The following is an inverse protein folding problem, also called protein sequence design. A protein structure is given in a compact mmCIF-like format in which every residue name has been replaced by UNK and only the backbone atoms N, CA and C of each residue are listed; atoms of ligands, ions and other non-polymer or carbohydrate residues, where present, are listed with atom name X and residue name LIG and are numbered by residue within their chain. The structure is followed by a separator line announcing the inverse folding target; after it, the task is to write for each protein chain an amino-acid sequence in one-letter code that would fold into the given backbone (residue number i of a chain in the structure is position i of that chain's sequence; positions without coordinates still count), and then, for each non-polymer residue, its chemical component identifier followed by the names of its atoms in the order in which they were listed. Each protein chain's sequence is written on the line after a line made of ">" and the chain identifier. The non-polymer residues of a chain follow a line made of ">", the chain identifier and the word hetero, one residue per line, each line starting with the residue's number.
data_IF_777917365208
#
_entry.id   IF_777917365208
#
_cell.length_a   1.000
_cell.length_b   1.000
_cell.length_c   1.000
_cell.angle_alpha   90.00
_cell.angle_beta   90.00
_cell.angle_gamma   90.00
#
_symmetry.space_group_name_H-M   'P 1'
#
loop_
_entity.id
_entity.type
_entity.pdbx_description
1 polymer ?
#
# COMPACT_ATOMS: atom_id res chain seq x y z
N UNK A 1 1.64 23.08 -7.16
CA UNK A 1 0.93 21.58 -7.02
C UNK A 1 1.26 21.01 -6.32
N UNK A 2 0.01 20.56 -5.72
CA UNK A 2 0.12 19.71 -4.51
C UNK A 2 0.82 18.46 -4.85
N UNK A 3 1.79 18.04 -3.97
CA UNK A 3 2.25 16.59 -4.52
C UNK A 3 1.21 15.21 -3.73
N UNK A 4 0.48 14.92 -4.69
CA UNK A 4 -0.13 14.06 -4.89
C UNK A 4 0.29 12.84 -3.51
N UNK A 5 -0.01 12.48 -2.65
CA UNK A 5 0.52 11.74 -1.38
C UNK A 5 -0.17 10.59 -1.35
N UNK A 6 0.24 9.08 -1.88
CA UNK A 6 -0.14 7.79 -1.53
C UNK A 6 -0.66 7.81 -0.56
N UNK A 7 -1.42 7.72 0.37
CA UNK A 7 -1.55 7.19 1.61
C UNK A 7 -1.74 5.79 1.63
N UNK A 8 -0.82 5.00 2.35
CA UNK A 8 -0.50 3.26 2.69
C UNK A 8 -1.12 3.25 4.01
N UNK A 9 -2.02 2.35 4.52
CA UNK A 9 -2.36 2.54 5.58
C UNK A 9 -2.85 0.59 5.96
N UNK A 10 -2.36 0.06 7.11
CA UNK A 10 -2.23 -1.38 6.77
C UNK A 10 -3.46 -1.89 7.92
N UNK A 11 -4.59 -2.71 7.82
CA UNK A 11 -5.78 -3.01 8.29
C UNK A 11 -5.54 -5.04 8.08
N UNK A 12 -5.82 -5.41 9.27
CA UNK A 12 -6.13 -6.77 9.51
C UNK A 12 -7.54 -7.10 9.32
N UNK A 13 -7.48 -7.71 8.24
CA UNK A 13 -8.65 -8.84 7.67
C UNK A 13 -8.92 -9.99 8.61
N UNK A 14 -8.02 -10.70 8.78
CA UNK A 14 -8.27 -11.86 9.68
C UNK A 14 -7.06 -12.32 10.51
N UNK A 15 -7.24 -12.96 11.60
CA UNK A 15 -6.07 -13.97 12.21
C UNK A 15 -5.34 -14.14 11.22
N UNK A 16 -3.73 -13.85 10.65
CA UNK A 16 -2.65 -14.45 9.70
C UNK A 16 -2.92 -13.95 8.39
N UNK A 17 -3.95 -12.38 8.16
CA UNK A 17 -4.78 -12.04 7.31
C UNK A 17 -4.28 -10.20 7.32
N UNK A 18 -3.11 -10.12 6.26
CA UNK A 18 -3.15 -8.67 6.62
C UNK A 18 -3.27 -7.89 5.35
N UNK A 19 -3.93 -6.58 4.96
CA UNK A 19 -3.90 -5.83 3.86
C UNK A 19 -3.16 -4.93 3.95
N UNK A 20 -2.90 -4.08 3.11
CA UNK A 20 -2.67 -2.57 2.63
C UNK A 20 -3.58 -1.86 1.90
N UNK A 21 -4.10 -0.73 2.61
CA UNK A 21 -4.85 0.30 1.56
C UNK A 21 -4.07 1.47 1.11
N UNK A 22 -3.79 1.15 0.20
CA UNK A 22 -3.54 2.35 -0.63
C UNK A 22 -4.06 3.75 -1.28
N UNK A 23 -4.49 4.58 -0.40
CA UNK A 23 -5.53 5.77 -0.76
C UNK A 23 -4.73 6.58 -1.70
N UNK A 24 -5.17 6.90 -2.98
CA UNK A 24 -5.19 8.10 -3.77
C UNK A 24 -6.11 9.27 -4.19
N UNK A 25 -6.04 10.01 -3.49
CA UNK A 25 -7.13 11.01 -3.68
C UNK A 25 -7.31 11.51 -5.49
N UNK A 26 -8.51 11.22 -6.05
CA UNK A 26 -9.00 11.19 -7.33
C UNK A 26 -8.92 9.74 -8.27
N UNK A 27 -8.32 8.27 -7.02
CA UNK A 27 -8.57 7.15 -8.07
C UNK A 27 -9.24 6.37 -7.08
N UNK A 28 -9.75 4.79 -7.78
CA UNK A 28 -10.31 3.74 -6.75
C UNK A 28 -8.96 3.99 -5.40
N UNK A 29 -9.44 3.38 -4.32
CA UNK A 29 -8.66 2.73 -3.14
C UNK A 29 -8.30 1.76 -3.79
N UNK A 30 -6.80 1.46 -3.56
CA UNK A 30 -6.15 -0.32 -3.45
C UNK A 30 -5.76 -0.76 -2.79
N UNK A 31 -5.98 -2.00 -2.97
CA UNK A 31 -6.13 -2.98 -1.50
C UNK A 31 -4.87 -4.29 -2.02
N UNK A 32 -3.78 -4.31 -1.45
CA UNK A 32 -2.80 -4.98 -1.69
C UNK A 32 -2.98 -6.02 -0.58
N UNK A 33 -2.83 -7.69 -0.41
CA UNK A 33 -3.33 -8.43 0.21
C UNK A 33 -2.45 -9.45 0.04
N UNK A 34 -1.64 -10.71 0.74
CA UNK A 34 -0.74 -10.86 0.57
C UNK A 34 0.12 -11.13 1.67
N UNK A 35 -0.42 -10.85 2.92
CA UNK A 35 0.75 -10.46 3.91
C UNK A 35 0.02 -11.59 5.34
N UNK A 36 0.69 -11.96 5.76
CA UNK A 36 0.85 -12.82 7.30
C UNK A 36 0.75 -11.72 8.16
N UNK A 37 1.46 -10.53 8.27
CA UNK A 37 1.76 -10.66 9.48
C UNK A 37 1.11 -9.24 9.24
N UNK A 38 1.24 -7.80 10.49
CA UNK A 38 1.28 -6.17 10.42
C UNK A 38 2.80 -6.12 10.00
N UNK A 39 3.82 -7.01 10.25
CA UNK A 39 5.08 -6.28 10.43
C UNK A 39 5.79 -6.85 8.79
N UNK A 40 5.56 -7.96 8.35
CA UNK A 40 5.29 -7.74 6.70
C UNK A 40 4.84 -6.94 5.63
N UNK A 41 3.45 -6.59 6.21
CA UNK A 41 2.42 -5.40 5.74
C UNK A 41 3.17 -3.95 5.99
N UNK A 42 4.08 -3.60 7.02
CA UNK A 42 4.73 -2.38 7.45
C UNK A 42 5.73 -2.78 6.77
N UNK A 43 6.83 -3.90 6.62
CA UNK A 43 7.71 -3.45 5.77
C UNK A 43 7.83 -3.43 4.68
N UNK A 44 6.80 -4.11 4.30
CA UNK A 44 6.00 -3.57 2.58
C UNK A 44 6.19 -2.13 2.57
N UNK A 45 5.60 -1.25 3.17
CA UNK A 45 4.88 0.09 3.04
C UNK A 45 6.59 0.81 3.05
N UNK A 46 7.64 0.25 3.98
CA UNK A 46 8.69 1.04 4.42
C UNK A 46 9.85 0.51 3.42
N UNK A 47 9.59 -0.73 2.88
CA UNK A 47 10.39 -0.89 1.91
C UNK A 47 10.54 -0.42 0.46
N UNK A 48 11.30 -0.76 -0.17
CA UNK A 48 11.80 -0.78 -1.79
C UNK A 48 9.95 -1.16 -2.91
N UNK A 49 9.64 -2.21 -2.34
CA UNK A 49 7.80 -2.83 -2.85
C UNK A 49 7.26 -1.96 -3.00
N UNK A 50 7.13 -0.95 -1.44
CA UNK A 50 6.10 0.35 -1.97
C UNK A 50 6.08 0.52 -3.42
N UNK A 51 8.06 1.45 -3.81
CA UNK A 51 8.17 2.20 -4.60
C UNK A 51 8.01 1.51 -6.31
N UNK A 52 8.15 0.14 -6.27
CA UNK A 52 7.91 -0.61 -7.36
C UNK A 52 6.66 -0.61 -7.74
N UNK A 53 5.54 -1.06 -6.20
CA UNK A 53 4.41 -0.25 -6.85
C UNK A 53 3.70 0.46 -7.44
N UNK A 54 4.40 1.57 -6.57
CA UNK A 54 3.67 3.15 -7.36
C UNK A 54 4.19 3.11 -8.66
N UNK A 55 5.15 2.73 -9.13
CA UNK A 55 5.72 2.72 -10.51
C UNK A 55 4.66 1.80 -11.53
N UNK A 56 4.38 0.60 -10.77
CA UNK A 56 3.51 -0.36 -11.43
C UNK A 56 1.89 0.03 -11.56
N UNK A 57 1.37 1.19 -10.84
CA UNK A 57 0.55 1.50 -10.39
C UNK A 57 0.56 2.73 -11.75
N UNK A 58 2.15 3.31 -12.18
CA UNK A 58 1.83 4.37 -13.47
C UNK A 58 1.63 5.89 -12.15
N UNK A 59 1.90 5.50 -10.82
CA UNK A 59 1.54 7.22 -9.79
C UNK A 59 3.18 7.40 -9.59
N UNK A 60 4.47 6.71 -9.44
CA UNK A 60 5.78 7.05 -9.84
C UNK A 60 6.15 6.70 -11.15
N UNK A 61 6.72 7.97 -12.05
CA UNK A 61 7.59 8.26 -13.15
C UNK A 61 9.13 8.28 -12.83
#
# INVERSE_FOLDING_TARGET
>A
MAKIKVTFRTVRVAEGDWKILADYPGTEQREITGFASKADADGWINGDRKIAWLRSQGYAK
#
